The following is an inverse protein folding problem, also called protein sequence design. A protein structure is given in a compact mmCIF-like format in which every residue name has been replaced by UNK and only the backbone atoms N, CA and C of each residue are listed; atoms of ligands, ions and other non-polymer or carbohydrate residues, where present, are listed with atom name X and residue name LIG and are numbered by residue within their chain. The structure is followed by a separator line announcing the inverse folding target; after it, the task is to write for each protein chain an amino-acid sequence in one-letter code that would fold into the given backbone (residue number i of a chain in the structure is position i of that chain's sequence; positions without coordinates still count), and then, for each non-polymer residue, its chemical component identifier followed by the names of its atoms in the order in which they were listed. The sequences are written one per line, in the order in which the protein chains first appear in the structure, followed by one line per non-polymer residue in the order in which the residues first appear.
data_IF_263723909622
#
_entry.id   IF_263723909622
#
_cell.length_a   1.000
_cell.length_b   1.000
_cell.length_c   1.000
_cell.angle_alpha   90.00
_cell.angle_beta   90.00
_cell.angle_gamma   90.00
#
_symmetry.space_group_name_H-M   'P 1'
#
loop_
_entity.id
_entity.type
_entity.pdbx_description
1 polymer ?
#
# COMPACT_ATOMS: atom_id res chain seq x y z
N UNK A 1 5.91 -15.89 9.49
CA UNK A 1 5.76 -15.58 8.10
C UNK A 1 5.18 -14.01 7.79
N UNK A 2 5.84 -13.14 7.72
CA UNK A 2 5.27 -11.44 7.50
C UNK A 2 5.06 -10.81 6.25
N UNK A 3 3.38 -10.81 6.21
CA UNK A 3 3.00 -10.08 4.48
C UNK A 3 2.70 -8.63 5.24
N UNK A 4 3.05 -7.37 4.16
CA UNK A 4 2.93 -6.43 4.05
C UNK A 4 1.88 -5.98 2.98
N UNK A 5 0.56 -5.23 3.49
CA UNK A 5 -0.85 -5.33 2.63
C UNK A 5 -0.86 -3.43 2.32
N UNK A 6 -0.39 -3.43 0.75
CA UNK A 6 -0.73 -1.71 0.78
C UNK A 6 -1.89 -1.43 0.49
N UNK A 7 -2.52 -0.82 0.79
CA UNK A 7 -4.05 0.00 0.67
C UNK A 7 -3.83 1.54 0.55
N UNK A 8 -5.08 1.29 -0.76
CA UNK A 8 -5.56 2.91 -0.84
C UNK A 8 -6.75 3.87 -0.35
N UNK A 9 -7.05 4.69 -0.24
CA UNK A 9 -8.09 5.79 0.40
C UNK A 9 -8.90 6.19 -0.42
N UNK A 10 -9.81 5.47 -1.05
CA UNK A 10 -10.48 6.00 -2.11
C UNK A 10 -11.23 7.07 -1.71
N UNK A 11 -11.83 7.26 -0.64
CA UNK A 11 -12.63 8.05 -0.46
C UNK A 11 -13.17 8.47 1.33
N UNK A 12 -12.67 8.77 2.50
CA UNK A 12 -12.61 9.29 2.90
C UNK A 12 -12.95 7.93 4.84
N UNK A 13 -12.10 7.58 4.77
CA UNK A 13 -12.00 5.79 4.68
C UNK A 13 -12.30 4.71 4.11
N UNK A 14 -12.71 4.48 2.86
CA UNK A 14 -12.51 3.10 2.50
C UNK A 14 -11.47 3.27 1.65
N UNK A 15 -10.80 2.05 2.03
CA UNK A 15 -9.78 1.67 1.99
C UNK A 15 -9.91 0.75 1.04
N UNK A 16 -9.04 0.31 0.20
CA UNK A 16 -8.97 -0.08 -0.88
C UNK A 16 -7.64 -1.52 -0.92
N UNK A 17 -7.37 -2.64 -1.30
CA UNK A 17 -6.20 -3.63 -1.08
C UNK A 17 -5.67 -3.33 -2.80
N UNK A 18 -4.26 -3.02 -2.89
CA UNK A 18 -3.75 -2.52 -4.13
C UNK A 18 -2.98 -3.59 -4.39
N UNK A 19 -2.05 -4.62 -3.04
CA UNK A 19 -1.27 -5.25 -3.26
C UNK A 19 -1.15 -6.11 -1.76
N UNK A 20 -0.29 -7.57 -2.04
CA UNK A 20 0.19 -8.28 -0.64
C UNK A 20 1.99 -8.04 -1.04
N UNK A 21 2.66 -7.83 -0.24
CA UNK A 21 4.19 -8.24 -0.54
C UNK A 21 4.75 -9.17 0.60
N UNK A 22 5.35 -10.02 0.31
CA UNK A 22 6.52 -10.14 1.12
C UNK A 22 7.39 -9.33 2.04
N UNK A 23 7.88 -8.47 1.66
CA UNK A 23 8.30 -7.54 2.20
C UNK A 23 8.38 -6.00 2.04
N UNK A 24 8.47 -5.65 3.65
CA UNK A 24 8.69 -3.93 3.06
C UNK A 24 8.80 -3.39 2.02
N UNK A 25 10.25 -3.29 1.55
CA UNK A 25 10.78 -2.83 0.62
C UNK A 25 9.97 -3.25 -0.91
N UNK A 26 9.14 -4.19 -1.16
CA UNK A 26 8.34 -5.00 -2.08
C UNK A 26 7.51 -3.45 -2.25
N UNK A 27 6.78 -3.61 -1.05
CA UNK A 27 5.48 -3.42 -0.91
C UNK A 27 5.78 -1.23 -1.07
N UNK A 28 7.07 -0.55 -0.40
CA UNK A 28 7.66 0.27 -1.15
C UNK A 28 7.61 0.76 -2.31
N UNK A 29 8.03 -0.09 -2.55
CA UNK A 29 8.43 0.18 -4.55
C UNK A 29 6.98 0.11 -5.24
N UNK A 30 6.15 -1.03 -4.65
CA UNK A 30 5.00 -0.43 -5.63
C UNK A 30 4.15 0.78 -5.35
N UNK A 31 4.40 1.23 -4.04
CA UNK A 31 4.21 2.48 -3.81
C UNK A 31 4.09 3.45 -4.28
N UNK A 32 5.68 3.54 -4.69
CA UNK A 32 6.75 4.60 -5.51
C UNK A 32 5.68 4.56 -7.01
N UNK A 33 5.97 3.69 -7.28
CA UNK A 33 5.19 3.10 -8.43
C UNK A 33 3.92 4.26 -8.90
N UNK A 34 2.67 3.75 -7.77
CA UNK A 34 1.24 3.96 -7.85
C UNK A 34 1.31 5.03 -7.76
N UNK A 35 2.35 6.45 -6.94
CA UNK A 35 2.56 7.61 -6.61
C UNK A 35 2.91 8.18 -8.27
N UNK A 36 4.20 7.70 -8.77
CA UNK A 36 4.77 8.31 -10.23
C UNK A 36 3.38 8.07 -10.65
N UNK A 37 2.01 7.32 -11.50
CA UNK A 37 1.19 6.96 -12.16
C UNK A 37 0.03 7.92 -11.78
N UNK A 38 0.21 7.69 -10.39
CA UNK A 38 -1.50 8.73 -10.13
C UNK A 38 -1.01 10.01 -9.93
N UNK A 39 -2.51 10.74 -10.48
CA UNK A 39 -2.16 12.19 -10.25
C UNK A 39 -2.83 12.44 -9.18
N UNK A 40 -1.98 13.66 -8.59
CA UNK A 40 -2.83 14.60 -7.31
C UNK A 40 -2.97 12.93 -6.20
N UNK A 41 -2.22 12.11 -6.02
CA UNK A 41 -2.03 11.37 -5.57
C UNK A 41 -0.95 11.58 -4.48
N UNK A 42 -0.61 11.34 -2.80
CA UNK A 42 0.23 11.71 -2.12
C UNK A 42 0.10 9.99 -1.39
N UNK A 43 1.51 10.01 -0.46
CA UNK A 43 1.97 8.78 0.26
C UNK A 43 0.95 9.25 1.24
N UNK A 44 -0.07 10.05 1.90
CA UNK A 44 -0.90 10.16 2.86
C UNK A 44 -2.21 9.32 2.41
N UNK A 45 -2.41 9.25 1.09
CA UNK A 45 -3.59 8.13 -0.05
C UNK A 45 -3.04 6.75 0.58
N UNK A 46 -2.13 6.58 0.50
CA UNK A 46 -1.48 5.04 0.78
C UNK A 46 -1.39 4.39 2.44
N UNK A 47 -1.61 3.08 2.42
CA UNK A 47 -0.88 2.68 3.94
C UNK A 47 -0.57 1.66 3.42
N UNK A 48 0.48 0.81 4.43
CA UNK A 48 1.84 -0.04 4.18
C UNK A 48 0.97 -0.79 5.79
N UNK A 49 0.39 -2.15 5.58
CA UNK A 49 0.47 -2.09 6.89
C UNK A 49 0.95 -3.89 7.28
N UNK A 50 1.46 -4.18 8.84
CA UNK A 50 2.17 -5.18 8.66
C UNK A 50 1.21 -6.53 8.85
N UNK A 51 0.97 -7.87 8.83
CA UNK A 51 0.63 -8.79 8.84
C UNK A 51 1.18 -10.24 9.71
N UNK A 52 1.31 -10.43 10.62
CA UNK A 52 1.91 -11.61 10.50
C UNK A 52 0.65 -13.05 10.23
N UNK A 53 1.19 -14.00 9.18
CA UNK A 53 0.66 -14.95 8.70
C UNK A 53 1.06 -16.05 9.40
N UNK A 54 0.43 -17.41 9.73
CA UNK A 54 0.73 -18.55 10.55
C UNK A 54 1.18 -19.56 9.42
#
# INVERSE_FOLDING_TARGET
MKVYVLSFDLDYGNWEVKGVYSTNEKAERALDILLTQGEGKTRNDFKIEEFEVE
#
